data_IF_678814333443
#
_entry.id   IF_678814333443
#
_cell.length_a   1.000
_cell.length_b   1.000
_cell.length_c   1.000
_cell.angle_alpha   90.00
_cell.angle_beta   90.00
_cell.angle_gamma   90.00
#
_symmetry.space_group_name_H-M   'P 1'
#
loop_
_entity.id
_entity.type
_entity.pdbx_description
1 polymer ?
#
# COMPACT_ATOMS: atom_id res chain seq x y z
N UNK A 1 -6.15 3.23 6.18
CA UNK A 1 -5.00 2.57 6.08
C UNK A 1 -4.11 3.95 5.45
N UNK A 2 -2.63 3.90 5.72
CA UNK A 2 -1.53 4.38 5.35
C UNK A 2 -1.15 3.53 4.20
N UNK A 3 -0.78 4.20 3.41
CA UNK A 3 0.07 3.45 2.57
C UNK A 3 1.37 3.61 1.84
N UNK A 4 2.02 3.19 1.64
CA UNK A 4 3.69 2.96 1.55
C UNK A 4 4.51 2.04 0.72
N UNK A 5 5.40 1.99 0.26
CA UNK A 5 6.18 1.33 -0.79
C UNK A 5 7.36 1.01 0.42
N UNK A 6 8.59 -0.39 -0.01
CA UNK A 6 9.53 -0.40 0.23
C UNK A 6 10.53 -0.39 -1.03
N UNK A 7 11.93 -0.05 -0.35
CA UNK A 7 13.12 0.14 -1.34
C UNK A 7 13.43 -1.34 -1.00
N UNK A 8 14.60 -1.67 -2.69
CA UNK A 8 15.29 -3.24 -2.26
C UNK A 8 16.13 -3.59 -0.87
N UNK A 9 16.61 -2.21 -0.32
CA UNK A 9 17.08 -2.42 0.70
C UNK A 9 16.18 -2.44 2.13
N UNK A 10 15.16 -2.30 1.93
CA UNK A 10 14.13 -2.44 2.94
C UNK A 10 13.69 -1.56 3.83
N UNK A 11 13.84 -0.17 3.14
CA UNK A 11 13.46 1.06 3.59
C UNK A 11 11.88 1.92 3.45
N UNK A 12 11.39 1.97 4.52
CA UNK A 12 9.81 2.23 4.15
C UNK A 12 10.13 3.60 3.62
N UNK A 13 9.14 4.26 2.31
CA UNK A 13 8.96 5.27 1.53
C UNK A 13 7.15 5.66 1.76
N UNK A 14 7.20 6.74 2.65
CA UNK A 14 5.61 7.10 3.06
C UNK A 14 5.13 8.00 2.03
N UNK A 15 5.70 8.75 1.31
CA UNK A 15 5.39 9.75 0.78
C UNK A 15 6.09 10.11 -0.96
N UNK A 16 5.52 10.86 -2.12
CA UNK A 16 5.99 10.81 -3.01
C UNK A 16 7.98 11.88 -3.11
N UNK A 17 7.88 12.88 -2.12
CA UNK A 17 8.88 13.54 -1.98
C UNK A 17 10.37 11.82 -1.46
N UNK A 18 9.91 11.14 -0.75
CA UNK A 18 10.72 10.29 -0.05
C UNK A 18 11.06 9.08 -1.30
N UNK A 19 10.34 8.95 -2.18
CA UNK A 19 10.27 8.17 -3.40
C UNK A 19 10.76 9.05 -4.48
N UNK A 20 10.89 10.07 -4.65
CA UNK A 20 11.44 11.12 -5.69
C UNK A 20 12.78 11.32 -5.38
N UNK A 21 13.64 11.63 -4.28
CA UNK A 21 14.80 11.80 -4.00
C UNK A 21 15.53 10.25 -4.12
N UNK A 22 14.94 8.96 -3.30
CA UNK A 22 15.49 7.95 -3.98
C UNK A 22 15.35 7.42 -5.02
N UNK A 23 14.48 7.50 -6.06
CA UNK A 23 15.20 7.60 -7.54
C UNK A 23 16.12 8.32 -8.33
N UNK A 24 16.06 9.33 -8.13
CA UNK A 24 17.32 10.26 -8.03
C UNK A 24 18.43 9.96 -7.93
N UNK A 25 18.70 9.26 -6.86
CA UNK A 25 19.90 8.46 -5.87
C UNK A 25 20.41 7.18 -6.51
N UNK A 26 18.97 6.77 -7.30
CA UNK A 26 19.65 5.53 -7.96
C UNK A 26 19.05 5.16 -9.34
N UNK A 27 19.98 5.53 -10.26
CA UNK A 27 19.87 5.75 -11.91
C UNK A 27 19.40 4.02 -12.26
N UNK A 28 19.72 3.47 -11.64
CA UNK A 28 18.97 1.64 -12.33
C UNK A 28 17.34 1.78 -12.48
N UNK A 29 16.95 2.65 -11.84
CA UNK A 29 15.23 3.14 -11.93
C UNK A 29 14.75 4.44 -12.88
N UNK A 30 15.97 4.76 -13.50
CA UNK A 30 15.61 6.21 -14.37
C UNK A 30 14.55 5.45 -15.53
N UNK A 31 13.71 4.63 -15.99
CA UNK A 31 12.76 4.33 -16.52
C UNK A 31 11.30 4.82 -15.57
N UNK A 32 11.41 4.23 -14.42
CA UNK A 32 10.12 4.63 -13.60
C UNK A 32 9.84 5.69 -13.06
N UNK A 33 8.42 6.56 -13.13
CA UNK A 33 8.20 7.97 -13.41
C UNK A 33 7.41 7.25 -11.86
N UNK A 34 7.50 8.97 -10.91
CA UNK A 34 6.15 9.13 -10.27
C UNK A 34 4.79 8.62 -10.30
N UNK A 35 4.24 8.74 -11.58
CA UNK A 35 2.97 8.90 -11.82
C UNK A 35 2.24 6.78 -11.91
N UNK A 36 3.58 6.26 -11.46
CA UNK A 36 3.41 4.79 -11.02
C UNK A 36 2.52 4.49 -9.68
N UNK A 37 3.02 5.54 -9.01
CA UNK A 37 3.16 5.48 -7.34
C UNK A 37 1.76 6.47 -6.40
N UNK A 38 1.13 5.30 -5.88
CA UNK A 38 -0.35 5.89 -5.07
C UNK A 38 0.04 5.70 -3.33
N UNK A 39 0.34 6.74 -3.04
CA UNK A 39 -0.07 6.73 -1.70
C UNK A 39 -1.19 7.04 -0.57
N UNK A 40 -2.35 7.03 -1.65
CA UNK A 40 -3.69 6.51 -0.62
C UNK A 40 -3.92 5.86 -0.42
N UNK A 41 -4.85 5.06 0.29
CA UNK A 41 -5.77 3.91 1.04
C UNK A 41 -6.98 4.43 0.07
N UNK A 42 -7.18 2.84 -0.49
CA UNK A 42 -8.49 2.52 -1.13
C UNK A 42 -9.66 3.29 -0.12
N UNK A 43 -10.42 4.28 0.27
CA UNK A 43 -11.41 4.19 0.78
C UNK A 43 -12.37 2.91 0.73
N UNK A 44 -12.79 1.71 1.44
CA UNK A 44 -13.73 1.01 1.40
C UNK A 44 -15.15 2.08 1.34
N UNK A 45 -16.04 2.81 0.54
CA UNK A 45 -17.21 2.98 0.70
C UNK A 45 -18.24 1.52 1.64
N UNK A 46 -18.56 2.22 2.56
CA UNK A 46 -19.16 1.00 2.90
C UNK A 46 -20.79 0.89 2.43
N UNK A 47 -20.80 1.13 1.11
CA UNK A 47 -21.78 0.74 0.42
C UNK A 47 -21.49 -0.52 -0.58
N UNK A 48 -20.10 -0.83 -0.73
CA UNK A 48 -19.69 -1.85 -0.93
C UNK A 48 -19.74 -3.23 -0.68
N UNK A 49 -20.66 -3.48 0.34
CA UNK A 49 -20.37 -4.37 1.15
C UNK A 49 -21.90 -5.13 0.03
N UNK A 50 -21.55 -6.32 -0.79
CA UNK A 50 -22.69 -7.40 -0.69
C UNK A 50 -23.18 -7.74 0.36
N UNK A 51 -24.61 -7.05 0.84
CA UNK A 51 -25.23 -7.59 2.02
C UNK A 51 -25.09 -8.77 2.54
N UNK A 52 -24.55 -9.55 2.87
CA UNK A 52 -24.67 -11.31 3.31
C UNK A 52 -23.92 -11.31 4.32
N UNK A 53 -22.66 -10.31 4.28
CA UNK A 53 -20.97 -10.07 5.67
C UNK A 53 -21.57 -9.89 6.99
N UNK A 54 -23.09 -8.88 7.02
CA UNK A 54 -23.05 -8.50 8.85
C UNK A 54 -23.51 -8.73 9.70
N UNK A 55 -23.28 -10.71 9.51
CA UNK A 55 -23.26 -11.60 10.25
C UNK A 55 -22.30 -12.21 11.03
N UNK A 56 -21.35 -12.04 11.63
CA UNK A 56 -20.09 -12.26 12.11
C UNK A 56 -19.41 -11.32 13.19
N UNK A 57 -20.01 -10.78 14.04
CA UNK A 57 -19.63 -10.10 14.85
C UNK A 57 -18.23 -10.41 15.81
N UNK A 58 -17.30 -9.71 16.20
CA UNK A 58 -16.39 -10.06 17.11
C UNK A 58 -15.40 -11.37 17.25
N UNK A 59 -14.41 -12.11 17.07
CA UNK A 59 -13.14 -11.93 18.23
C UNK A 59 -12.59 -12.73 17.68
N UNK A 60 -11.20 -11.91 17.66
CA UNK A 60 -9.80 -12.35 17.54
C UNK A 60 -9.19 -13.29 16.35
N UNK A 61 -7.80 -12.67 16.19
CA UNK A 61 -6.63 -13.88 15.06
C UNK A 61 -7.29 -14.37 13.95
N UNK A 62 -6.84 -13.43 13.03
CA UNK A 62 -6.57 -14.62 11.47
C UNK A 62 -4.91 -14.33 11.33
N UNK A 63 -4.35 -14.89 11.17
CA UNK A 63 -2.75 -15.25 10.46
C UNK A 63 -3.52 -15.97 9.49
N UNK A 64 -3.47 -16.00 8.20
CA UNK A 64 -3.58 -17.23 7.26
C UNK A 64 -2.66 -16.40 6.19
N UNK A 65 -1.27 -17.10 6.23
CA UNK A 65 -0.70 -17.17 4.90
C UNK A 65 -1.33 -18.20 3.91
N UNK A 66 -0.98 -17.67 2.82
CA UNK A 66 -1.27 -18.70 1.47
C UNK A 66 0.15 -18.82 0.57
N UNK A 67 -0.25 -19.69 0.34
CA UNK A 67 1.19 -20.34 -0.75
C UNK A 67 1.80 -19.58 -1.88
#
# INVERSE_FOLDING_TARGET
>A
MDAYYFTPSWKKLRSFTQLDTFLQQHLEFNEIKLSNFIFTSSTIMEDTIPSTTLLANSNMKVQIVTL
#
